data_IF_806565728049
#
_entry.id   IF_806565728049
#
_cell.length_a   1.000
_cell.length_b   1.000
_cell.length_c   1.000
_cell.angle_alpha   90.00
_cell.angle_beta   90.00
_cell.angle_gamma   90.00
#
_symmetry.space_group_name_H-M   'P 1'
#
loop_
_entity.id
_entity.type
_entity.pdbx_description
1 polymer ?
#
# COMPACT_ATOMS: atom_id res chain seq x y z
N UNK A 1 -2.17 -38.88 13.76
CA UNK A 1 -1.58 -38.76 12.07
C UNK A 1 -1.37 -37.68 11.31
N UNK A 2 -1.16 -37.14 11.54
CA UNK A 2 -1.24 -35.43 10.26
C UNK A 2 -1.24 -36.03 8.88
N UNK A 3 -2.37 -35.56 8.51
CA UNK A 3 -2.30 -35.84 7.16
C UNK A 3 -1.62 -34.89 6.04
N UNK A 4 -1.07 -35.81 4.84
CA UNK A 4 -0.58 -35.21 3.69
C UNK A 4 -1.30 -34.35 2.74
N UNK A 5 -1.39 -33.36 2.16
CA UNK A 5 -2.08 -32.61 1.05
C UNK A 5 -2.59 -34.12 0.12
N UNK A 6 -1.82 -35.01 -0.41
CA UNK A 6 -1.34 -35.90 -1.04
C UNK A 6 -2.97 -37.17 -0.58
N UNK A 7 -3.12 -36.99 0.57
CA UNK A 7 -3.99 -37.93 0.72
C UNK A 7 -5.54 -37.32 0.94
N UNK A 8 -5.42 -36.12 1.27
CA UNK A 8 -6.42 -35.03 1.10
C UNK A 8 -7.38 -34.54 0.29
N UNK A 9 -6.32 -34.45 -1.02
CA UNK A 9 -6.74 -33.82 -2.17
C UNK A 9 -5.82 -34.78 -3.33
N UNK A 10 -6.30 -36.05 -3.70
CA UNK A 10 -5.41 -36.63 -4.21
C UNK A 10 -5.36 -36.40 -6.11
N UNK A 11 -6.84 -35.98 -6.13
CA UNK A 11 -7.17 -35.53 -7.40
C UNK A 11 -6.18 -34.48 -8.09
N UNK A 12 -5.16 -33.92 -7.29
CA UNK A 12 -4.31 -32.84 -7.58
C UNK A 12 -2.62 -33.82 -7.77
N UNK A 13 -2.36 -34.75 -7.65
CA UNK A 13 -1.65 -34.92 -7.88
C UNK A 13 -0.80 -35.13 -9.02
N UNK A 14 -2.15 -35.83 -9.99
CA UNK A 14 -2.22 -36.22 -11.18
C UNK A 14 -1.22 -34.85 -12.01
N UNK A 15 -1.20 -33.76 -11.50
CA UNK A 15 -0.51 -32.68 -12.03
C UNK A 15 1.11 -33.25 -11.71
N UNK A 16 2.27 -33.58 -12.26
CA UNK A 16 3.66 -33.58 -12.14
C UNK A 16 3.92 -32.43 -11.15
N UNK A 17 3.30 -30.99 -11.55
CA UNK A 17 3.59 -29.87 -10.52
C UNK A 17 3.18 -29.95 -9.31
N UNK A 18 1.92 -30.18 -8.99
CA UNK A 18 1.34 -30.24 -7.95
C UNK A 18 2.44 -31.25 -6.91
N UNK A 19 2.34 -32.47 -7.56
CA UNK A 19 3.16 -33.91 -7.23
C UNK A 19 4.32 -33.32 -6.03
N UNK A 20 5.34 -32.30 -6.79
CA UNK A 20 6.42 -32.00 -6.56
C UNK A 20 6.04 -31.64 -5.51
N UNK A 21 5.75 -30.41 -6.13
CA UNK A 21 5.13 -29.03 -4.52
C UNK A 21 5.08 -29.25 -3.51
N UNK A 22 3.37 -30.10 -3.65
CA UNK A 22 2.68 -30.87 -2.01
C UNK A 22 2.75 -32.16 -1.82
N UNK A 23 3.48 -33.07 -2.78
CA UNK A 23 3.04 -34.11 -2.16
C UNK A 23 4.17 -34.67 -1.02
N UNK A 24 4.74 -34.35 -0.30
CA UNK A 24 5.44 -34.30 1.07
C UNK A 24 5.01 -33.14 1.77
N UNK A 25 3.88 -32.29 1.88
CA UNK A 25 3.07 -31.44 2.75
C UNK A 25 2.25 -31.62 3.66
N UNK A 26 2.55 -31.41 4.62
CA UNK A 26 1.62 -31.84 5.30
C UNK A 26 0.37 -31.18 5.65
N UNK A 27 -1.12 -31.01 6.52
CA UNK A 27 -1.83 -30.24 6.82
C UNK A 27 -1.87 -30.31 8.24
N UNK A 28 -1.26 -29.28 8.81
CA UNK A 28 -1.42 -28.95 10.56
C UNK A 28 -2.55 -29.47 11.02
N UNK A 29 -3.06 -28.00 10.25
CA UNK A 29 -4.73 -27.26 10.53
C UNK A 29 -4.72 -26.57 9.42
N UNK A 30 -6.95 -26.48 9.65
CA UNK A 30 -7.73 -25.60 9.16
C UNK A 30 -8.13 -25.37 9.71
N UNK A 31 -8.44 -23.84 10.06
CA UNK A 31 -9.13 -22.92 10.69
C UNK A 31 -10.36 -22.19 9.76
N UNK A 32 -11.34 -22.67 10.28
CA UNK A 32 -12.57 -21.32 9.73
C UNK A 32 -13.36 -20.59 10.71
N UNK A 33 -12.94 -19.12 9.91
CA UNK A 33 -13.20 -17.97 10.61
C UNK A 33 -14.82 -17.36 10.38
N UNK A 34 -15.60 -17.92 11.00
CA UNK A 34 -16.70 -17.73 10.44
C UNK A 34 -17.18 -16.03 9.95
N UNK A 35 -16.97 -15.01 11.15
CA UNK A 35 -17.09 -13.88 11.07
C UNK A 35 -16.60 -13.49 10.03
N UNK A 36 -15.17 -13.42 9.62
CA UNK A 36 -14.34 -12.77 8.11
C UNK A 36 -14.84 -13.50 7.44
N UNK A 37 -15.91 -14.72 7.30
CA UNK A 37 -15.46 -15.82 6.48
C UNK A 37 -14.45 -16.21 5.43
N UNK A 38 -13.84 -16.70 6.44
CA UNK A 38 -11.95 -16.45 5.45
C UNK A 38 -12.31 -18.63 6.12
N UNK A 39 -11.15 -19.10 5.67
CA UNK A 39 -10.35 -20.59 6.00
C UNK A 39 -9.15 -20.33 5.37
N UNK A 40 -8.39 -20.77 7.04
CA UNK A 40 -6.65 -20.57 6.40
C UNK A 40 -6.50 -22.11 6.79
N UNK A 41 -6.18 -22.64 5.67
CA UNK A 41 -5.11 -23.60 5.66
C UNK A 41 -3.54 -23.66 6.24
N UNK A 42 -3.29 -24.54 7.51
CA UNK A 42 -1.48 -24.38 7.66
C UNK A 42 -0.84 -25.28 7.12
N UNK A 43 -0.15 -25.59 6.38
CA UNK A 43 0.47 -26.39 5.38
C UNK A 43 2.25 -25.81 6.49
N UNK A 44 2.50 -27.15 6.38
CA UNK A 44 3.87 -27.31 6.72
C UNK A 44 4.84 -27.95 5.24
N UNK A 45 5.71 -27.44 4.47
CA UNK A 45 6.92 -27.60 3.96
C UNK A 45 8.38 -27.72 4.77
N UNK A 46 9.00 -28.55 3.62
CA UNK A 46 10.44 -28.26 4.11
C UNK A 46 11.28 -27.34 3.27
N UNK A 47 9.91 -26.75 2.49
CA UNK A 47 10.66 -25.22 1.48
C UNK A 47 9.20 -24.38 1.74
N UNK A 48 9.50 -22.92 1.18
CA UNK A 48 8.75 -22.11 0.76
C UNK A 48 7.84 -23.23 -0.62
N UNK A 49 6.32 -22.85 -0.62
CA UNK A 49 5.49 -23.13 -1.43
C UNK A 49 5.43 -22.20 -2.32
N UNK A 50 5.33 -22.68 -3.75
CA UNK A 50 5.44 -22.20 -4.81
C UNK A 50 3.78 -21.23 -4.88
N UNK A 51 3.60 -19.83 -4.77
CA UNK A 51 2.65 -19.05 -5.31
C UNK A 51 1.70 -19.31 -6.06
N UNK A 52 1.79 -19.81 -7.11
CA UNK A 52 0.84 -19.57 -8.48
C UNK A 52 0.48 -21.30 -8.40
N UNK A 53 1.10 -22.44 -8.09
CA UNK A 53 0.53 -23.86 -7.25
C UNK A 53 0.03 -23.41 -6.61
N UNK A 54 -0.13 -22.81 -5.10
CA UNK A 54 -0.96 -22.41 -3.71
C UNK A 54 -2.15 -22.02 -4.66
N UNK A 55 -2.13 -20.72 -5.28
CA UNK A 55 -3.51 -19.76 -5.87
C UNK A 55 -4.57 -20.66 -6.82
N UNK A 56 -3.63 -21.71 -7.61
CA UNK A 56 -4.44 -22.87 -8.17
C UNK A 56 -4.85 -24.26 -7.55
N UNK A 57 -4.46 -24.35 -6.58
CA UNK A 57 -4.72 -24.89 -5.93
C UNK A 57 -6.29 -24.73 -4.50
N UNK A 58 -5.78 -23.34 -3.92
CA UNK A 58 -7.02 -22.88 -3.62
C UNK A 58 -8.67 -22.33 -4.69
N UNK A 59 -7.94 -21.88 -5.79
CA UNK A 59 -8.87 -22.10 -6.85
C UNK A 59 -9.86 -22.95 -7.00
N UNK A 60 -9.55 -24.14 -6.82
CA UNK A 60 -10.02 -25.57 -6.97
C UNK A 60 -10.06 -26.34 -6.09
N UNK A 61 -10.17 -25.61 -4.65
CA UNK A 61 -11.16 -25.87 -3.19
C UNK A 61 -12.27 -24.60 -3.23
N UNK A 62 -12.06 -23.45 -3.77
CA UNK A 62 -13.20 -22.67 -3.69
C UNK A 62 -14.57 -22.86 -3.81
N UNK A 63 -14.86 -24.02 -4.88
CA UNK A 63 -16.16 -24.23 -5.14
C UNK A 63 -16.80 -24.78 -3.58
N UNK A 64 -15.75 -25.90 -2.98
CA UNK A 64 -16.20 -26.77 -1.64
C UNK A 64 -16.58 -25.52 -0.67
N UNK A 65 -15.70 -23.94 -0.71
CA UNK A 65 -16.17 -23.42 0.42
C UNK A 65 -16.99 -21.95 -0.06
N UNK A 66 -18.15 -22.44 -0.19
CA UNK A 66 -18.83 -21.27 -0.97
C UNK A 66 -18.99 -20.24 0.26
N UNK A 67 -19.12 -19.19 -0.07
CA UNK A 67 -18.93 -17.69 0.59
C UNK A 67 -17.86 -17.22 1.61
N UNK A 68 -16.62 -18.37 1.05
CA UNK A 68 -15.77 -18.10 2.51
C UNK A 68 -14.60 -17.76 1.61
N UNK A 69 -13.70 -16.88 2.39
CA UNK A 69 -12.27 -16.67 1.13
C UNK A 69 -11.35 -17.77 1.39
N UNK A 70 -10.25 -18.22 0.76
CA UNK A 70 -9.58 -19.39 1.55
C UNK A 70 -8.42 -18.76 1.24
N UNK A 71 -7.51 -19.33 2.28
CA UNK A 71 -6.14 -18.73 2.27
C UNK A 71 -4.78 -20.11 2.80
N UNK A 72 -4.04 -19.92 2.49
CA UNK A 72 -2.67 -21.09 2.72
C UNK A 72 -1.94 -19.93 3.98
N UNK A 73 -1.09 -20.66 5.34
CA UNK A 73 -0.53 -19.71 5.44
C UNK A 73 0.87 -21.04 5.64
N UNK A 74 1.42 -20.83 5.28
CA UNK A 74 2.54 -21.98 4.67
C UNK A 74 4.15 -21.45 5.63
N UNK A 75 4.38 -22.85 6.57
CA UNK A 75 5.10 -22.90 7.99
C UNK A 75 6.50 -23.68 6.92
N UNK A 76 7.71 -22.84 7.12
CA UNK A 76 9.19 -23.61 6.69
C UNK A 76 10.08 -23.41 7.54
N UNK A 77 11.23 -24.17 7.42
CA UNK A 77 12.48 -23.39 8.47
C UNK A 77 12.79 -22.54 7.50
N UNK A 78 13.31 -21.78 8.37
CA UNK A 78 14.12 -20.58 8.68
C UNK A 78 15.24 -20.46 7.61
N UNK A 79 16.16 -21.27 7.38
CA UNK A 79 17.46 -21.30 6.64
C UNK A 79 16.86 -21.73 5.09
N UNK A 80 15.70 -21.87 4.86
CA UNK A 80 15.11 -21.90 3.69
C UNK A 80 14.34 -20.59 3.32
N UNK A 81 14.81 -19.66 4.23
CA UNK A 81 14.04 -18.35 3.45
C UNK A 81 15.24 -17.52 2.77
N UNK A 82 14.70 -17.34 1.93
CA UNK A 82 15.62 -16.48 0.74
C UNK A 82 14.91 -15.35 0.55
N UNK A 83 15.35 -14.21 -0.48
CA UNK A 83 15.16 -13.40 -1.24
C UNK A 83 13.51 -13.50 -1.43
N UNK A 84 13.30 -14.53 -2.32
CA UNK A 84 11.74 -14.46 -2.99
C UNK A 84 11.04 -14.84 -1.64
N UNK A 85 11.02 -15.64 -1.30
CA UNK A 85 10.20 -15.99 -0.42
C UNK A 85 10.18 -14.39 1.06
N UNK A 86 11.05 -14.00 1.11
CA UNK A 86 10.78 -12.59 2.06
C UNK A 86 10.15 -11.80 1.10
N UNK A 87 10.03 -11.42 -0.07
CA UNK A 87 9.22 -10.25 -1.13
C UNK A 87 7.57 -11.03 -1.28
N UNK A 88 8.00 -12.22 -1.27
CA UNK A 88 6.76 -12.83 -1.14
C UNK A 88 5.60 -12.91 0.70
N UNK A 89 6.44 -12.95 1.54
CA UNK A 89 6.05 -12.69 2.65
C UNK A 89 5.43 -10.84 2.32
N UNK A 90 6.29 -10.22 2.34
CA UNK A 90 5.32 -8.59 1.89
C UNK A 90 4.53 -8.55 0.81
N UNK A 91 4.59 -9.14 0.37
CA UNK A 91 3.32 -9.07 -1.15
C UNK A 91 2.33 -9.56 -0.25
N UNK A 92 2.56 -10.31 1.12
CA UNK A 92 1.13 -11.16 1.86
C UNK A 92 0.98 -10.04 2.81
N UNK A 93 1.71 -8.42 3.19
CA UNK A 93 1.10 -8.33 4.46
C UNK A 93 0.47 -7.14 3.35
N UNK A 94 0.95 -6.80 2.40
CA UNK A 94 0.51 -5.65 1.50
C UNK A 94 -1.05 -5.66 0.99
N UNK A 95 -1.10 -6.84 0.89
CA UNK A 95 -2.75 -7.81 0.67
C UNK A 95 -3.54 -7.91 2.28
N UNK A 96 -3.12 -7.92 3.18
CA UNK A 96 -3.22 -7.77 4.31
C UNK A 96 -3.32 -6.31 5.23
N UNK A 97 -3.56 -5.43 3.98
CA UNK A 97 -3.85 -4.11 4.23
C UNK A 97 -2.53 -2.72 5.31
N UNK A 98 -1.45 -3.69 4.98
CA UNK A 98 -0.03 -2.80 5.65
C UNK A 98 0.17 -1.96 4.38
N UNK A 99 0.12 -0.55 4.64
CA UNK A 99 0.11 0.56 3.76
C UNK A 99 1.86 0.26 3.13
N UNK A 100 2.72 -0.16 2.87
CA UNK A 100 3.88 -0.38 2.41
C UNK A 100 4.52 0.01 0.82
N UNK A 101 2.73 0.79 0.06
CA UNK A 101 2.89 1.40 -1.48
C UNK A 101 4.41 1.35 -1.94
N UNK A 102 4.31 0.43 -2.54
CA UNK A 102 5.67 0.72 -3.25
C UNK A 102 6.92 1.22 -2.88
N UNK A 103 7.28 1.49 -1.65
CA UNK A 103 8.62 1.53 -0.93
C UNK A 103 8.92 0.58 -0.89
N UNK A 104 9.10 -0.64 -1.07
CA UNK A 104 9.46 -1.91 -1.08
C UNK A 104 9.63 -2.63 -2.58
N UNK A 105 9.17 -1.84 -3.72
CA UNK A 105 9.14 -2.94 -5.08
C UNK A 105 10.39 -2.44 -5.63
N UNK A 106 11.46 -1.70 -5.61
CA UNK A 106 12.95 -1.79 -6.08
C UNK A 106 13.90 -1.96 -4.73
N UNK A 107 13.28 -2.42 -3.35
CA UNK A 107 14.03 -2.38 -2.05
C UNK A 107 15.55 -3.36 -2.54
N UNK A 108 16.66 -3.61 -2.13
CA UNK A 108 17.39 -4.06 -1.96
C UNK A 108 17.26 -5.14 -0.70
N UNK A 109 17.82 -6.74 -0.90
CA UNK A 109 17.86 -7.38 0.63
C UNK A 109 18.80 -8.30 0.83
N UNK A 110 19.24 -8.09 1.80
CA UNK A 110 20.70 -9.24 2.34
C UNK A 110 20.37 -9.85 3.59
N UNK A 111 20.48 -11.30 3.38
CA UNK A 111 19.98 -12.24 4.49
C UNK A 111 20.90 -12.42 5.34
N UNK A 112 21.77 -12.53 6.38
CA UNK A 112 23.03 -12.73 7.22
C UNK A 112 22.52 -13.53 7.87
N UNK A 113 22.65 -14.62 8.21
CA UNK A 113 21.82 -15.21 9.47
C UNK A 113 20.54 -15.54 9.57
N UNK A 114 20.22 -14.43 10.97
CA UNK A 114 19.08 -14.17 11.63
C UNK A 114 18.84 -12.53 11.53
N UNK A 115 19.93 -11.97 10.76
CA UNK A 115 19.85 -10.71 10.34
C UNK A 115 19.57 -10.35 8.83
N UNK A 116 18.30 -9.24 8.85
CA UNK A 116 17.93 -8.99 7.35
C UNK A 116 17.62 -7.99 7.43
N UNK A 117 18.67 -7.15 6.45
CA UNK A 117 18.58 -5.69 5.86
C UNK A 117 17.81 -5.43 4.79
N UNK A 118 17.01 -4.75 4.74
CA UNK A 118 16.10 -4.49 3.65
C UNK A 118 17.12 -2.79 3.78
N UNK A 119 17.38 -2.12 2.12
CA UNK A 119 17.89 -1.25 1.58
C UNK A 119 16.60 -0.47 0.65
N UNK A 120 16.27 0.82 1.42
CA UNK A 120 14.74 1.56 0.77
C UNK A 120 15.39 2.67 -0.05
N UNK A 121 14.95 2.87 -1.53
CA UNK A 121 15.42 4.22 -2.06
C UNK A 121 14.55 5.51 -1.45
N UNK A 122 13.50 5.44 -0.57
CA UNK A 122 12.72 6.19 -0.29
C UNK A 122 11.58 5.54 0.66
N UNK A 123 10.79 6.39 1.50
CA UNK A 123 10.06 6.33 2.45
C UNK A 123 10.81 5.38 3.66
N UNK A 124 11.89 5.94 3.98
CA UNK A 124 12.70 4.96 5.21
C UNK A 124 12.10 5.41 6.46
N UNK A 125 11.31 6.73 6.42
CA UNK A 125 11.32 7.23 8.03
C UNK A 125 9.84 7.01 8.15
N UNK A 126 9.05 6.83 6.95
CA UNK A 126 7.49 6.30 7.06
C UNK A 126 7.62 5.10 7.58
N UNK A 127 8.15 4.19 7.00
CA UNK A 127 8.43 2.75 7.07
C UNK A 127 8.65 1.77 8.97
N UNK A 128 9.55 3.25 9.71
CA UNK A 128 10.13 2.89 10.60
C UNK A 128 9.00 3.48 11.77
N UNK A 129 8.35 4.88 11.43
CA UNK A 129 7.23 5.29 12.35
C UNK A 129 5.93 4.41 12.30
N UNK A 130 5.97 3.29 11.07
CA UNK A 130 5.20 1.89 11.34
C UNK A 130 5.63 1.26 11.95
N UNK A 131 6.47 1.05 12.50
CA UNK A 131 6.98 -0.23 13.37
C UNK A 131 7.74 -1.03 11.73
N UNK A 132 7.38 -1.06 10.81
CA UNK A 132 7.39 -2.07 9.40
C UNK A 132 8.89 -3.49 9.95
N UNK A 133 9.85 -3.18 10.76
CA UNK A 133 10.39 -3.65 10.82
C UNK A 133 10.54 -4.85 11.98
N UNK A 134 9.16 -4.41 12.91
CA UNK A 134 8.97 -5.49 13.96
C UNK A 134 7.80 -5.91 12.93
N UNK A 135 6.46 -5.60 12.38
CA UNK A 135 5.72 -6.48 11.79
C UNK A 135 6.27 -7.35 10.86
N UNK A 136 7.72 -7.03 9.54
CA UNK A 136 8.21 -8.18 9.06
C UNK A 136 8.75 -9.00 9.86
N UNK A 137 9.39 -8.98 11.04
CA UNK A 137 9.57 -9.86 11.93
C UNK A 137 9.39 -11.01 12.94
N UNK A 138 7.62 -10.22 12.73
CA UNK A 138 6.74 -10.81 13.95
C UNK A 138 6.23 -11.66 12.03
N UNK A 139 5.87 -11.38 11.34
CA UNK A 139 5.00 -12.21 10.02
C UNK A 139 5.97 -13.36 9.56
N UNK A 140 7.42 -12.82 9.53
CA UNK A 140 8.63 -14.07 9.64
C UNK A 140 8.37 -14.93 10.20
N UNK A 141 8.23 -14.91 11.69
CA UNK A 141 7.97 -16.25 12.85
C UNK A 141 6.80 -16.43 12.90
N UNK A 142 6.08 -15.96 12.49
CA UNK A 142 4.66 -16.38 11.99
C UNK A 142 4.91 -17.81 11.08
N UNK A 143 5.73 -17.82 10.16
CA UNK A 143 5.91 -18.52 9.38
C UNK A 143 7.12 -19.92 9.28
N UNK A 144 8.32 -19.18 9.97
CA UNK A 144 9.70 -19.84 10.54
C UNK A 144 9.74 -20.20 11.69
N UNK A 145 8.93 -20.03 12.59
CA UNK A 145 9.02 -19.86 14.13
C UNK A 145 10.02 -19.05 14.53
N UNK A 146 11.27 -18.50 14.00
CA UNK A 146 12.39 -17.36 14.32
C UNK A 146 11.42 -16.36 13.82
N UNK A 147 12.20 -15.24 15.35
CA UNK A 147 12.27 -13.74 15.22
C UNK A 147 13.63 -13.28 14.67
N UNK A 148 13.59 -13.09 12.63
CA UNK A 148 14.96 -12.25 12.85
C UNK A 148 14.91 -10.98 13.30
N UNK A 149 16.25 -10.54 13.22
CA UNK A 149 16.44 -9.26 13.30
C UNK A 149 16.79 -8.01 12.18
N UNK A 150 15.83 -7.34 11.74
CA UNK A 150 15.02 -7.00 11.00
C UNK A 150 15.84 -5.09 10.97
N UNK A 151 16.88 -4.14 9.87
CA UNK A 151 17.01 -3.46 9.81
C UNK A 151 16.64 -2.98 8.39
N UNK A 152 15.62 -1.46 8.57
CA UNK A 152 16.08 -0.55 7.41
C UNK A 152 17.29 0.04 7.19
N UNK A 153 17.37 0.28 5.97
CA UNK A 153 18.59 1.84 5.70
C UNK A 153 18.06 2.24 4.30
N UNK A 154 18.18 3.38 4.14
CA UNK A 154 18.31 4.06 2.87
C UNK A 154 19.33 4.13 2.30
N UNK A 155 19.24 3.55 1.22
CA UNK A 155 19.98 3.20 0.28
C UNK A 155 20.08 4.76 -0.80
N UNK A 156 19.39 5.79 -0.35
CA UNK A 156 20.55 6.97 -1.45
C UNK A 156 20.59 7.94 0.04
N UNK A 157 21.74 8.68 -0.62
CA UNK A 157 22.75 9.40 0.77
C UNK A 157 21.37 10.62 0.93
N UNK A 158 21.98 11.34 1.73
CA UNK A 158 20.75 12.55 2.16
C UNK A 158 20.97 13.50 1.77
N UNK A 159 22.31 13.62 0.71
CA UNK A 159 22.79 14.36 0.01
C UNK A 159 21.74 14.63 -1.48
N UNK A 160 21.56 13.25 -2.05
CA UNK A 160 20.86 12.86 -2.98
C UNK A 160 19.46 12.75 -2.73
N UNK A 161 18.74 12.54 -1.68
CA UNK A 161 17.55 13.14 -0.87
C UNK A 161 17.26 14.55 -0.86
N UNK A 162 17.94 15.38 -0.47
CA UNK A 162 17.85 16.72 -0.41
C UNK A 162 17.81 17.07 -1.81
N UNK A 163 18.47 17.02 -3.10
CA UNK A 163 18.84 17.19 -4.26
C UNK A 163 17.05 16.97 -5.29
N UNK A 164 16.86 15.74 -4.61
CA UNK A 164 15.42 14.92 -5.23
C UNK A 164 14.13 16.10 -4.86
N UNK A 165 14.59 16.40 -3.28
CA UNK A 165 13.18 17.34 -2.76
C UNK A 165 13.17 18.34 -3.11
N UNK A 166 14.18 18.95 -3.77
CA UNK A 166 14.38 20.66 -4.33
C UNK A 166 14.06 20.32 -5.77
N UNK A 167 14.61 19.59 -6.59
CA UNK A 167 13.92 19.45 -7.27
C UNK A 167 12.37 19.45 -7.68
N UNK A 168 11.78 18.35 -6.80
CA UNK A 168 10.52 18.21 -6.74
C UNK A 168 9.57 19.51 -6.41
N UNK A 169 10.42 20.32 -5.55
CA UNK A 169 9.90 21.89 -4.65
C UNK A 169 9.84 22.40 -6.04
N UNK A 170 11.16 22.74 -6.94
CA UNK A 170 11.51 23.16 -8.26
C UNK A 170 10.07 22.90 -9.34
N UNK A 171 9.83 21.40 -9.65
CA UNK A 171 9.09 21.39 -10.32
C UNK A 171 7.47 21.41 -10.05
N UNK A 172 7.05 21.64 -8.79
CA UNK A 172 6.12 21.81 -7.83
C UNK A 172 5.97 23.12 -7.54
N UNK A 173 6.47 24.17 -7.72
CA UNK A 173 6.53 25.84 -7.90
C UNK A 173 6.09 26.18 -9.29
N UNK A 174 4.82 26.20 -9.24
CA UNK A 174 3.85 27.17 -10.54
C UNK A 174 4.87 28.13 -11.17
N UNK A 175 4.83 28.07 -12.49
CA UNK A 175 5.35 29.18 -13.08
C UNK A 175 4.98 29.99 -12.94
N UNK A 176 6.11 31.19 -12.25
CA UNK A 176 5.88 32.37 -11.87
C UNK A 176 6.21 33.46 -12.80
N UNK A 177 4.59 33.26 -13.50
CA UNK A 177 3.96 34.04 -14.61
C UNK A 177 4.05 35.22 -14.26
N UNK A 178 4.93 36.42 -14.33
CA UNK A 178 5.07 37.67 -14.48
C UNK A 178 4.29 38.07 -15.04
N UNK A 179 3.38 38.56 -15.21
CA UNK A 179 2.10 39.58 -15.14
C UNK A 179 2.69 41.06 -15.04
N UNK A 180 3.18 41.57 -16.40
CA UNK A 180 3.49 42.93 -16.20
C UNK A 180 1.61 43.42 -16.26
N UNK A 181 1.26 43.97 -14.47
CA UNK A 181 0.36 45.05 -14.77
C UNK A 181 0.33 46.36 -14.63
N UNK A 182 -0.75 46.34 -15.90
CA UNK A 182 -1.61 47.88 -16.02
C UNK A 182 -2.09 47.73 -14.52
N UNK A 183 -2.43 48.66 -14.22
CA UNK A 183 -3.13 49.40 -12.55
C UNK A 183 -3.89 49.54 -12.89
N UNK A 184 -5.32 48.92 -12.81
CA UNK A 184 -6.81 49.29 -12.28
C UNK A 184 -7.71 48.60 -12.38
N UNK A 185 -7.38 47.89 -10.85
CA UNK A 185 -8.39 47.05 -10.37
C UNK A 185 -9.21 47.82 -9.55
N UNK A 186 -10.96 47.43 -9.71
CA UNK A 186 -11.79 48.19 -8.69
C UNK A 186 -11.58 47.46 -7.69
N UNK A 187 -11.62 48.62 -6.19
CA UNK A 187 -11.41 47.69 -5.30
C UNK A 187 -13.37 46.63 -5.31
N UNK A 188 -13.17 45.77 -4.47
CA UNK A 188 -14.04 44.85 -4.60
C UNK A 188 -14.24 44.90 -2.87
N UNK A 189 -15.37 45.33 -2.24
CA UNK A 189 -15.66 45.37 -1.13
C UNK A 189 -17.08 44.37 -0.92
N UNK A 190 -16.27 42.80 0.17
CA UNK A 190 -17.51 42.32 0.52
C UNK A 190 -17.74 42.86 2.03
N UNK A 191 -18.70 42.78 2.86
CA UNK A 191 -19.16 42.72 3.97
C UNK A 191 -17.86 41.81 4.70
N UNK A 192 -17.01 42.53 5.59
CA UNK A 192 -16.41 41.87 6.56
C UNK A 192 -14.78 41.09 5.91
N UNK A 193 -14.80 41.85 4.63
CA UNK A 193 -13.38 41.02 3.97
C UNK A 193 -12.88 41.71 3.34
N UNK A 194 -11.88 42.60 3.58
CA UNK A 194 -10.94 43.58 2.52
C UNK A 194 -10.14 43.03 1.93
N UNK A 195 -10.16 42.57 0.64
CA UNK A 195 -9.55 42.08 -0.60
C UNK A 195 -8.66 42.69 -1.68
N UNK A 196 -8.23 44.20 -1.00
CA UNK A 196 -7.74 45.08 -1.15
C UNK A 196 -6.60 44.65 -1.92
N UNK A 197 -5.68 43.89 -0.84
CA UNK A 197 -4.25 44.26 -0.58
C UNK A 197 -3.71 42.42 -1.17
N UNK A 198 -4.27 41.63 -1.43
CA UNK A 198 -4.26 40.23 -2.15
C UNK A 198 -4.42 40.23 -3.99
N UNK A 199 -3.26 39.93 -4.16
CA UNK A 199 -3.72 39.76 -5.72
C UNK A 199 -4.69 38.59 -5.92
N UNK A 200 -5.49 38.58 -6.42
CA UNK A 200 -6.40 37.53 -6.83
C UNK A 200 -6.25 36.91 -7.91
N UNK A 201 -5.59 35.29 -8.17
CA UNK A 201 -5.33 34.77 -9.31
C UNK A 201 -6.67 33.58 -9.16
N UNK A 202 -6.95 34.13 -10.97
CA UNK A 202 -7.80 33.40 -11.36
C UNK A 202 -7.69 32.00 -12.43
N UNK A 203 -7.57 31.08 -11.82
CA UNK A 203 -7.29 29.63 -12.16
C UNK A 203 -8.00 29.24 -13.49
N UNK A 204 -9.01 28.99 -13.24
CA UNK A 204 -10.61 28.41 -14.31
C UNK A 204 -11.97 29.25 -13.86
N UNK A 205 -12.68 30.01 -14.80
CA UNK A 205 -13.70 30.42 -14.64
C UNK A 205 -13.93 31.34 -15.19
N UNK A 206 -15.47 32.50 -15.01
CA UNK A 206 -15.89 33.62 -15.03
C UNK A 206 -15.02 34.44 -13.83
N UNK A 207 -14.95 35.84 -13.59
CA UNK A 207 -14.81 36.62 -12.65
C UNK A 207 -16.29 36.58 -11.63
N UNK A 208 -16.93 36.35 -10.75
CA UNK A 208 -17.69 36.81 -10.08
C UNK A 208 -18.46 38.25 -9.40
N UNK A 209 -19.32 38.25 -9.39
CA UNK A 209 -19.63 39.14 -8.36
C UNK A 209 -20.16 38.83 -6.99
N UNK A 210 -19.37 40.30 -6.21
CA UNK A 210 -20.17 39.54 -4.83
C UNK A 210 -21.44 39.21 -4.23
N UNK A 211 -22.35 39.95 -4.81
CA UNK A 211 -23.84 39.81 -4.64
C UNK A 211 -24.35 38.59 -4.63
N UNK A 212 -23.93 37.39 -5.03
CA UNK A 212 -24.19 36.20 -5.47
C UNK A 212 -23.28 35.14 -4.55
N UNK A 213 -22.59 35.41 -3.65
CA UNK A 213 -21.99 34.56 -2.64
C UNK A 213 -22.89 34.10 -1.70
N UNK A 214 -23.02 33.18 -1.83
CA UNK A 214 -23.76 31.88 -0.65
C UNK A 214 -22.38 31.50 0.76
N UNK A 215 -22.94 32.18 1.91
CA UNK A 215 -22.13 31.80 3.25
C UNK A 215 -21.96 30.40 3.16
N UNK A 216 -20.88 29.32 3.87
CA UNK A 216 -21.00 27.81 4.01
C UNK A 216 -21.77 27.15 4.86
N UNK A 217 -22.16 28.44 5.62
CA UNK A 217 -22.83 28.09 6.50
C UNK A 217 -24.85 27.66 6.76
N UNK A 218 -24.89 28.40 5.18
CA UNK A 218 -26.27 28.34 4.49
C UNK A 218 -25.96 27.53 3.31
N UNK A 219 -25.57 26.76 3.17
CA UNK A 219 -25.44 25.33 2.33
C UNK A 219 -26.48 24.17 2.83
N UNK A 220 -27.93 24.59 2.26
CA UNK A 220 -28.59 23.19 2.19
C UNK A 220 -28.40 22.54 1.63
N UNK A 221 -28.60 21.13 2.16
CA UNK A 221 -28.46 19.70 1.52
C UNK A 221 -29.43 19.40 0.23
N UNK A 222 -30.04 20.36 -0.52
CA UNK A 222 -30.58 20.30 -1.53
C UNK A 222 -30.12 20.83 -2.69
N UNK A 223 -29.89 20.11 -3.92
CA UNK A 223 -29.18 20.81 -4.95
C UNK A 223 -29.47 21.67 -5.42
N UNK A 224 -28.34 22.81 -6.06
CA UNK A 224 -28.70 23.54 -6.46
C UNK A 224 -27.29 24.36 -6.86
N UNK A 225 -26.83 24.72 -7.57
CA UNK A 225 -26.04 25.87 -8.35
C UNK A 225 -25.87 27.18 -7.20
N UNK A 226 -24.41 26.59 -6.13
CA UNK A 226 -24.40 28.17 -5.24
C UNK A 226 -23.08 28.89 -5.66
N UNK A 227 -22.65 29.67 -5.22
CA UNK A 227 -21.29 30.57 -5.87
C UNK A 227 -21.06 30.78 -4.05
N UNK A 228 -19.94 30.32 -3.69
CA UNK A 228 -18.89 30.25 -2.43
C UNK A 228 -17.30 30.45 -2.52
N UNK A 229 -16.90 31.40 -1.57
CA UNK A 229 -15.81 31.69 -1.82
C UNK A 229 -15.10 31.03 -0.69
N UNK A 230 -13.56 30.97 -0.13
CA UNK A 230 -12.84 30.54 0.69
C UNK A 230 -11.09 30.37 0.10
N UNK A 231 -10.43 30.18 1.47
CA UNK A 231 -9.17 29.92 1.12
C UNK A 231 -8.82 28.43 0.76
N UNK A 232 -8.06 28.15 0.32
CA UNK A 232 -7.69 27.22 -0.57
C UNK A 232 -6.40 26.67 0.29
N UNK A 233 -6.61 25.73 1.46
CA UNK A 233 -5.07 25.27 2.29
C UNK A 233 -4.99 23.65 1.66
N UNK A 234 -5.50 23.29 0.53
CA UNK A 234 -4.76 21.75 0.39
C UNK A 234 -5.85 21.91 -1.27
N UNK A 235 -4.82 21.33 -2.05
CA UNK A 235 -5.23 20.72 -3.70
C UNK A 235 -4.93 19.48 -3.64
N UNK A 236 -5.64 18.02 -4.14
CA UNK A 236 -5.07 17.19 -4.32
C UNK A 236 -5.87 16.95 -6.66
N UNK A 237 -4.49 16.27 -6.81
CA UNK A 237 -4.66 16.05 -8.66
C UNK A 237 -4.78 14.63 -8.69
N UNK A 238 -6.09 14.32 -8.84
CA UNK A 238 -6.61 13.25 -9.30
C UNK A 238 -6.56 12.86 -10.61
N UNK A 239 -5.56 12.36 -11.57
CA UNK A 239 -5.42 11.82 -12.79
C UNK A 239 -6.38 10.92 -13.06
N UNK A 240 -6.78 10.82 -14.14
CA UNK A 240 -7.50 9.67 -14.63
C UNK A 240 -6.46 9.36 -15.75
N UNK A 241 -5.85 7.96 -15.37
CA UNK A 241 -5.38 7.59 -16.26
C UNK A 241 -6.67 6.22 -17.11
N UNK A 242 -6.66 7.09 -18.60
CA UNK A 242 -8.05 6.54 -19.32
C UNK A 242 -6.80 5.43 -20.16
#
# INVERSE_FOLDING_TARGET
MTPLVSNLWPQFMVDPAFAACFGQVIVEHAQMLRQERQVIFTLRSGAPLDKDLCARLLASLQPDYEGFELRIQNLFGYAMLDETALRGLMDEMKRDGVPINGFLDRCTIQIVGQKITIGVCHGTKFLQEMHFEKLLAERIAAHTGVTPQVTLQSTVSEAEQHQLEEKLERKIAPPVVKFERKNTAPSIKVEGLNLTDKPVTIFHGKMFTPKNLTPLKDLGGEGGKCMIWGDVFFTEVKGNYR
#
